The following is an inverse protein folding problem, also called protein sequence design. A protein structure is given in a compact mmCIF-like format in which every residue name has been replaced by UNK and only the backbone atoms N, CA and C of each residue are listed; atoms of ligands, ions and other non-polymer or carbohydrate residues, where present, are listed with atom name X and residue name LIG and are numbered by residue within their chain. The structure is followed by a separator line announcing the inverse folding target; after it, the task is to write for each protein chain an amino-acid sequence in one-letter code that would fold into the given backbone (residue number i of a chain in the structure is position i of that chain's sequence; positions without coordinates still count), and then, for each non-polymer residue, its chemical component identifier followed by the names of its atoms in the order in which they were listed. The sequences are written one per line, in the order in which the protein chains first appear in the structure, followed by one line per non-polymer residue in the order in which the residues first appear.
data_IF_252042433456
#
_entry.id   IF_252042433456
#
_cell.length_a   1.000
_cell.length_b   1.000
_cell.length_c   1.000
_cell.angle_alpha   90.00
_cell.angle_beta   90.00
_cell.angle_gamma   90.00
#
_symmetry.space_group_name_H-M   'P 1'
#
loop_
_entity.id
_entity.type
_entity.pdbx_description
1 polymer ?
#
# COMPACT_ATOMS: atom_id res chain seq x y z
N UNK A 1 -16.57 -12.68 6.33
CA UNK A 1 -15.92 -13.31 5.62
C UNK A 1 -16.43 -14.47 5.86
N UNK A 2 -16.70 -15.72 4.87
CA UNK A 2 -16.64 -16.88 4.87
C UNK A 2 -18.04 -17.43 4.34
N UNK A 3 -17.74 -17.26 2.46
CA UNK A 3 -18.78 -18.18 2.05
C UNK A 3 -18.40 -19.33 2.21
N UNK A 4 -18.75 -20.85 2.90
CA UNK A 4 -18.09 -21.67 3.04
C UNK A 4 -18.94 -22.54 1.69
N UNK A 5 -18.06 -22.74 0.80
CA UNK A 5 -18.66 -23.46 -0.12
C UNK A 5 -18.54 -25.16 0.13
N UNK A 6 -20.28 -25.58 0.39
CA UNK A 6 -20.02 -27.12 0.51
C UNK A 6 -20.41 -27.42 -1.38
N UNK A 7 -20.21 -28.76 -1.20
CA UNK A 7 -20.48 -29.47 -2.30
C UNK A 7 -22.03 -29.22 -3.50
N UNK A 8 -21.55 -28.67 -4.77
CA UNK A 8 -22.58 -28.30 -5.69
C UNK A 8 -22.55 -26.88 -6.08
N UNK A 9 -21.70 -26.26 -5.78
CA UNK A 9 -21.53 -24.21 -5.82
C UNK A 9 -21.20 -23.40 -4.71
N UNK A 10 -20.82 -22.49 -5.56
CA UNK A 10 -20.79 -21.26 -4.58
C UNK A 10 -22.58 -20.53 -4.84
N UNK A 11 -22.56 -20.60 -3.35
CA UNK A 11 -23.85 -20.04 -3.22
C UNK A 11 -24.05 -18.65 -2.69
N UNK A 12 -24.12 -17.58 -3.62
CA UNK A 12 -23.67 -16.10 -3.31
C UNK A 12 -24.59 -15.67 -2.64
N UNK A 13 -24.56 -15.26 -1.33
CA UNK A 13 -25.67 -14.02 -0.30
C UNK A 13 -25.16 -12.76 -0.88
N UNK A 14 -25.88 -11.87 -0.44
CA UNK A 14 -26.39 -10.33 -0.54
C UNK A 14 -25.20 -10.01 0.60
N UNK A 15 -24.39 -8.92 0.66
CA UNK A 15 -23.60 -8.67 1.88
C UNK A 15 -24.15 -7.14 2.29
N UNK A 16 -24.66 -7.16 3.25
CA UNK A 16 -25.41 -6.07 4.23
C UNK A 16 -23.88 -4.84 4.34
N UNK A 17 -24.23 -3.38 3.90
CA UNK A 17 -23.59 -2.37 4.44
C UNK A 17 -23.27 -2.33 5.88
N UNK A 18 -22.31 -2.13 6.50
CA UNK A 18 -21.84 -1.21 7.63
C UNK A 18 -20.86 -0.41 7.63
N UNK A 19 -21.90 0.89 8.27
CA UNK A 19 -21.24 2.17 7.85
C UNK A 19 -20.16 2.68 8.72
N UNK A 20 -19.81 1.75 9.72
CA UNK A 20 -18.24 2.12 10.04
C UNK A 20 -17.14 1.47 9.20
N UNK A 21 -17.25 0.71 8.37
CA UNK A 21 -16.50 0.15 7.49
C UNK A 21 -16.76 0.84 5.73
N UNK A 22 -15.93 1.47 5.38
CA UNK A 22 -16.53 1.91 3.95
C UNK A 22 -16.39 0.75 2.55
N UNK A 23 -15.53 -0.03 3.10
CA UNK A 23 -15.11 -1.29 2.15
C UNK A 23 -16.57 -2.11 1.52
N UNK A 24 -17.38 -1.80 3.14
CA UNK A 24 -18.59 -3.24 2.82
C UNK A 24 -19.57 -2.54 2.29
N UNK A 25 -19.83 -1.23 2.34
CA UNK A 25 -20.65 -0.38 1.01
C UNK A 25 -19.91 -0.58 -0.51
N UNK A 26 -18.99 -0.85 -0.47
CA UNK A 26 -17.75 -1.28 -1.90
C UNK A 26 -18.39 -2.96 -2.20
N UNK A 27 -18.51 -3.34 -1.42
CA UNK A 27 -18.77 -5.43 -1.58
C UNK A 27 -19.81 -5.23 -1.29
N UNK A 28 -21.07 -4.39 -1.36
CA UNK A 28 -22.32 -4.84 -1.46
C UNK A 28 -22.84 -4.55 -2.50
N UNK A 29 -22.46 -3.57 -2.66
CA UNK A 29 -22.12 -2.60 -4.55
C UNK A 29 -21.78 -4.08 -5.40
N UNK A 30 -20.53 -4.08 -5.05
CA UNK A 30 -19.78 -5.47 -5.79
C UNK A 30 -20.90 -6.50 -5.91
N UNK A 31 -21.28 -7.19 -4.93
CA UNK A 31 -22.37 -8.26 -4.48
C UNK A 31 -23.63 -8.29 -5.22
N UNK A 32 -24.24 -6.78 -4.97
CA UNK A 32 -25.44 -6.75 -6.02
C UNK A 32 -25.61 -6.57 -7.15
N UNK A 33 -24.47 -5.95 -7.54
CA UNK A 33 -24.17 -6.45 -9.73
C UNK A 33 -24.20 -7.87 -9.82
N UNK A 34 -23.44 -8.17 -9.22
CA UNK A 34 -23.37 -9.81 -9.61
C UNK A 34 -25.03 -10.14 -9.34
N UNK A 35 -25.54 -10.18 -8.13
CA UNK A 35 -26.79 -10.96 -7.98
C UNK A 35 -28.45 -10.48 -8.58
N UNK A 36 -28.03 -8.75 -8.98
CA UNK A 36 -29.71 -7.87 -9.82
C UNK A 36 -30.00 -9.14 -10.78
N UNK A 37 -29.72 -9.84 -11.88
CA UNK A 37 -30.50 -10.42 -12.20
C UNK A 37 -31.61 -11.56 -11.75
N UNK A 38 -30.70 -12.35 -10.80
CA UNK A 38 -31.56 -12.95 -9.44
C UNK A 38 -32.84 -12.39 -8.99
N UNK A 39 -32.03 -11.02 -8.37
CA UNK A 39 -32.98 -10.21 -7.75
C UNK A 39 -33.94 -9.70 -8.14
N UNK A 40 -33.99 -9.45 -9.58
CA UNK A 40 -35.10 -9.04 -10.15
C UNK A 40 -36.49 -10.21 -10.20
N UNK A 41 -35.65 -11.22 -10.70
CA UNK A 41 -36.88 -12.35 -10.89
C UNK A 41 -37.26 -12.62 -9.44
N UNK A 42 -36.69 -12.82 -8.39
CA UNK A 42 -37.39 -12.65 -7.09
C UNK A 42 -38.27 -11.93 -6.57
N UNK A 43 -37.88 -10.44 -6.57
CA UNK A 43 -39.21 -9.50 -6.51
C UNK A 43 -40.26 -9.31 -7.27
N UNK A 44 -40.26 -9.72 -8.42
CA UNK A 44 -40.75 -10.09 -9.18
C UNK A 44 -42.79 -11.15 -8.73
N UNK A 45 -41.79 -12.13 -7.72
CA UNK A 45 -42.52 -12.76 -7.29
C UNK A 45 -43.24 -12.36 -5.97
N UNK A 46 -42.50 -11.58 -5.17
CA UNK A 46 -43.06 -10.69 -3.93
C UNK A 46 -44.02 -9.84 -3.78
N UNK A 47 -45.25 -9.84 -3.87
CA UNK A 47 -46.54 -8.91 -3.85
C UNK A 47 -46.08 -7.29 -2.92
N UNK A 48 -45.33 -7.37 -1.91
CA UNK A 48 -44.62 -6.64 -1.12
C UNK A 48 -43.26 -5.97 -1.28
N UNK A 49 -42.19 -6.33 -2.21
CA UNK A 49 -41.27 -6.55 -2.13
C UNK A 49 -40.70 -4.94 -2.38
N UNK A 50 -39.72 -4.37 -2.14
CA UNK A 50 -38.81 -3.02 -2.91
C UNK A 50 -38.53 -3.29 -4.35
N UNK A 51 -38.71 -1.85 -4.58
CA UNK A 51 -38.67 -1.62 -6.26
C UNK A 51 -37.46 -2.24 -6.33
N UNK A 52 -36.70 -2.61 -7.60
CA UNK A 52 -35.75 -3.05 -8.23
C UNK A 52 -34.82 -1.79 -8.81
N UNK A 53 -33.99 -1.99 -8.31
CA UNK A 53 -33.07 -0.50 -9.55
C UNK A 53 -32.90 -0.52 -10.97
N UNK A 54 -33.36 0.70 -11.38
CA UNK A 54 -33.51 0.51 -12.66
C UNK A 54 -32.28 0.21 -13.39
N UNK A 55 -32.16 0.19 -14.46
CA UNK A 55 -30.98 0.19 -15.45
C UNK A 55 -29.77 1.10 -15.14
N UNK A 56 -30.16 2.36 -15.67
CA UNK A 56 -29.65 3.75 -15.21
C UNK A 56 -28.83 3.54 -13.87
N UNK A 57 -29.28 3.33 -13.10
CA UNK A 57 -28.64 2.82 -11.00
C UNK A 57 -27.77 1.94 -11.12
N UNK A 58 -28.52 0.73 -12.46
CA UNK A 58 -27.19 -0.31 -12.26
C UNK A 58 -25.88 0.23 -12.98
N UNK A 59 -26.37 1.17 -13.93
CA UNK A 59 -24.95 1.66 -14.37
C UNK A 59 -23.80 2.38 -13.78
N UNK A 60 -24.98 3.63 -12.55
CA UNK A 60 -24.27 4.06 -11.90
C UNK A 60 -23.08 3.35 -11.03
N UNK A 61 -23.94 2.46 -10.65
CA UNK A 61 -23.17 1.44 -9.70
C UNK A 61 -21.61 0.97 -10.40
N UNK A 62 -21.29 0.43 -11.37
CA UNK A 62 -20.77 0.23 -12.28
C UNK A 62 -19.94 0.89 -12.14
N UNK A 63 -20.30 2.17 -12.63
CA UNK A 63 -18.92 3.73 -12.39
C UNK A 63 -18.32 3.70 -11.02
N UNK A 64 -19.43 3.57 -10.32
CA UNK A 64 -18.95 3.77 -8.77
C UNK A 64 -18.26 3.00 -8.20
N UNK A 65 -18.34 1.27 -8.76
CA UNK A 65 -17.49 0.02 -8.32
C UNK A 65 -15.62 0.17 -9.26
N UNK A 66 -15.87 0.78 -10.47
CA UNK A 66 -14.82 1.39 -11.20
C UNK A 66 -13.66 2.41 -10.82
N UNK A 67 -14.50 3.42 -10.06
CA UNK A 67 -13.69 4.58 -9.70
C UNK A 67 -13.00 4.61 -7.97
N UNK A 68 -14.03 3.29 -7.19
CA UNK A 68 -13.64 3.24 -5.79
C UNK A 68 -12.78 1.89 -5.88
N UNK A 69 -12.67 0.97 -7.43
CA UNK A 69 -11.59 0.16 -6.82
C UNK A 69 -10.37 0.00 -6.69
N UNK A 70 -9.39 1.57 -6.95
CA UNK A 70 -7.92 1.63 -6.88
C UNK A 70 -8.08 1.61 -5.12
N UNK A 71 -9.01 2.40 -4.78
CA UNK A 71 -8.89 2.84 -3.20
C UNK A 71 -8.95 1.08 -2.30
N UNK A 72 -9.83 0.44 -2.56
CA UNK A 72 -10.25 -0.86 -2.19
C UNK A 72 -8.79 -1.73 -2.50
N UNK A 73 -8.54 -1.85 -3.37
CA UNK A 73 -6.75 -2.54 -3.26
C UNK A 73 -5.41 -1.66 -2.74
N UNK A 74 -5.32 -0.06 -2.86
CA UNK A 74 -4.66 0.60 -1.79
C UNK A 74 -4.69 -0.20 -0.37
N UNK A 75 -6.32 0.24 -0.25
CA UNK A 75 -6.25 -0.04 1.28
C UNK A 75 -6.47 -1.09 1.40
N UNK A 76 -6.30 -2.90 1.06
CA UNK A 76 -6.16 -3.88 1.50
C UNK A 76 -4.32 -3.77 1.44
N UNK A 77 -4.00 -3.02 1.19
CA UNK A 77 -2.26 -2.99 0.84
C UNK A 77 -1.61 -2.45 2.10
N UNK A 78 -2.01 -1.23 2.32
CA UNK A 78 -2.28 -0.64 3.72
C UNK A 78 -2.00 -1.77 4.88
N UNK A 79 -3.30 -2.53 4.90
CA UNK A 79 -3.74 -3.35 5.81
C UNK A 79 -3.17 -4.51 6.36
N UNK A 80 -1.76 -4.42 5.13
CA UNK A 80 -1.22 -5.66 5.20
C UNK A 80 -0.40 -6.26 6.46
N UNK A 81 -0.12 -6.98 7.03
CA UNK A 81 0.78 -7.67 8.92
C UNK A 81 1.65 -8.20 8.23
N UNK A 82 1.91 -9.06 7.18
CA UNK A 82 2.97 -9.90 6.52
C UNK A 82 4.34 -8.93 6.16
N UNK A 83 4.13 -7.87 5.46
CA UNK A 83 4.92 -7.20 4.79
C UNK A 83 5.14 -5.73 4.93
N UNK A 84 5.83 -5.40 5.27
CA UNK A 84 6.72 -4.23 5.25
C UNK A 84 5.26 -2.72 4.95
N UNK A 85 4.40 -2.13 5.58
CA UNK A 85 3.50 -0.99 5.16
C UNK A 85 3.93 0.08 4.50
N UNK A 86 4.41 0.21 6.27
CA UNK A 86 4.77 2.39 5.96
C UNK A 86 5.39 2.80 4.90
N UNK A 87 6.84 1.94 4.30
CA UNK A 87 7.57 2.58 3.26
C UNK A 87 6.48 2.34 1.90
N UNK A 88 5.59 1.58 1.98
CA UNK A 88 4.26 1.76 1.00
C UNK A 88 3.33 2.76 0.57
N UNK A 89 3.02 3.73 1.99
CA UNK A 89 2.39 4.53 2.02
C UNK A 89 2.30 5.61 0.61
N UNK A 90 3.48 6.01 0.96
CA UNK A 90 3.65 7.16 -0.15
C UNK A 90 3.72 6.52 -1.65
N UNK A 91 3.78 5.74 -1.68
CA UNK A 91 3.88 5.02 -3.02
C UNK A 91 2.67 4.90 -3.73
N UNK A 92 1.68 4.18 -3.03
CA UNK A 92 0.31 3.61 -2.80
C UNK A 92 -0.48 5.48 -3.44
N UNK A 93 -0.01 5.97 -2.20
CA UNK A 93 -0.93 7.76 -2.24
C UNK A 93 -0.46 8.19 -4.02
N UNK A 94 0.24 8.26 -4.38
CA UNK A 94 0.94 8.45 -5.84
C UNK A 94 0.24 7.91 -6.76
N UNK A 95 0.47 6.62 -6.61
CA UNK A 95 -0.44 5.22 -7.16
C UNK A 95 -1.91 5.80 -7.89
N UNK A 96 -2.54 5.92 -6.72
CA UNK A 96 -3.87 5.98 -6.13
C UNK A 96 -4.29 7.55 -7.37
N UNK A 97 -3.76 8.42 -6.75
CA UNK A 97 -3.82 9.72 -7.69
C UNK A 97 -3.53 9.69 -9.06
N UNK A 98 -2.52 9.44 -9.63
CA UNK A 98 -2.43 8.89 -10.56
C UNK A 98 -3.65 7.79 -11.68
N UNK A 99 -3.52 6.72 -10.95
CA UNK A 99 -4.92 5.77 -10.79
C UNK A 99 -6.26 6.77 -11.55
N UNK A 100 -6.75 7.13 -10.41
CA UNK A 100 -8.25 8.18 -10.58
C UNK A 100 -7.86 9.29 -11.13
N UNK A 101 -6.89 9.91 -11.27
CA UNK A 101 -6.28 10.71 -12.38
C UNK A 101 -7.40 10.60 -13.66
N UNK A 102 -6.31 9.25 -13.98
CA UNK A 102 -6.48 8.47 -15.65
C UNK A 102 -7.88 7.82 -15.60
N UNK A 103 -8.96 7.85 -14.97
CA UNK A 103 -10.10 6.85 -15.51
C UNK A 103 -11.26 7.69 -15.96
N UNK A 104 -11.88 7.51 -16.75
CA UNK A 104 -13.33 7.58 -17.08
C UNK A 104 -14.66 7.51 -16.75
N UNK A 105 -15.15 8.31 -16.24
CA UNK A 105 -16.66 8.28 -15.67
C UNK A 105 -17.68 8.41 -16.38
N UNK A 106 -18.44 7.77 -17.12
CA UNK A 106 -19.96 8.24 -17.65
C UNK A 106 -20.83 8.23 -17.93
N UNK A 107 -21.35 7.93 -16.00
CA UNK A 107 -22.27 8.93 -15.47
C UNK A 107 -22.11 9.83 -14.82
N UNK A 108 -23.42 11.09 -14.73
CA UNK A 108 -23.09 11.97 -14.49
C UNK A 108 -22.95 12.19 -13.03
N UNK A 109 -23.66 10.87 -11.67
CA UNK A 109 -23.03 10.44 -10.37
C UNK A 109 -21.57 10.05 -10.45
N UNK A 110 -20.83 9.15 -11.50
CA UNK A 110 -19.39 8.74 -11.30
C UNK A 110 -18.36 10.18 -11.77
N UNK A 111 -18.74 11.06 -12.38
CA UNK A 111 -18.24 12.23 -13.04
C UNK A 111 -18.21 13.17 -11.30
N UNK A 112 -19.47 13.20 -10.57
CA UNK A 112 -19.00 13.61 -9.63
C UNK A 112 -18.10 13.56 -8.89
N UNK A 113 -18.63 11.82 -8.64
CA UNK A 113 -17.92 11.21 -7.16
C UNK A 113 -16.66 11.08 -7.96
N UNK A 114 -16.16 11.19 -9.30
CA UNK A 114 -14.76 10.93 -9.55
C UNK A 114 -13.85 12.21 -9.52
N UNK A 115 -14.63 13.56 -9.46
CA UNK A 115 -14.23 14.76 -8.60
C UNK A 115 -14.25 15.26 -7.60
N UNK A 116 -14.92 14.72 -6.24
CA UNK A 116 -14.79 15.15 -5.07
C UNK A 116 -13.85 13.85 -4.48
N UNK A 117 -13.44 12.72 -4.92
CA UNK A 117 -12.07 11.68 -4.86
C UNK A 117 -10.79 12.46 -4.76
N UNK A 118 -11.03 13.07 -6.45
CA UNK A 118 -9.17 13.79 -6.82
C UNK A 118 -9.43 15.01 -5.85
N UNK A 119 -10.08 15.98 -5.28
CA UNK A 119 -10.25 16.58 -4.17
C UNK A 119 -10.00 16.13 -3.01
N UNK A 120 -10.40 15.25 -2.79
CA UNK A 120 -10.11 14.41 -0.82
C UNK A 120 -9.11 13.76 -1.14
N UNK A 121 -8.28 13.19 -2.07
CA UNK A 121 -7.10 12.52 -1.88
C UNK A 121 -5.72 13.92 -2.02
N UNK A 122 -6.10 14.88 -2.43
CA UNK A 122 -5.38 16.18 -2.61
C UNK A 122 -5.24 16.71 -1.61
N UNK A 123 -6.27 16.93 -0.85
CA UNK A 123 -7.09 17.75 0.53
C UNK A 123 -6.12 17.11 1.78
N UNK A 124 -5.88 15.99 1.67
CA UNK A 124 -5.92 14.76 2.64
C UNK A 124 -4.23 14.28 2.58
N UNK A 125 -3.77 14.36 1.53
CA UNK A 125 -2.45 13.54 0.87
C UNK A 125 -1.17 14.40 0.46
N UNK A 126 -1.63 16.02 0.15
CA UNK A 126 -0.95 16.60 -0.17
C UNK A 126 0.39 17.15 0.49
N UNK A 127 0.74 16.98 1.80
CA UNK A 127 1.33 16.54 2.89
C UNK A 127 2.11 15.93 3.65
N UNK A 128 1.80 14.02 2.90
CA UNK A 128 2.19 13.22 2.99
C UNK A 128 3.74 13.12 3.52
N UNK A 129 4.48 13.50 2.22
CA UNK A 129 6.03 13.83 1.81
C UNK A 129 6.42 13.97 3.49
N UNK A 130 5.80 15.37 3.68
CA UNK A 130 6.54 15.54 5.49
C UNK A 130 6.14 15.24 6.48
N UNK A 131 5.56 14.07 6.34
CA UNK A 131 5.60 13.19 7.53
C UNK A 131 6.81 12.23 7.50
N UNK A 132 7.43 12.87 8.20
CA UNK A 132 9.20 12.16 8.39
C UNK A 132 9.41 10.62 8.83
N UNK A 133 8.09 10.27 9.60
CA UNK A 133 8.18 8.94 9.75
C UNK A 133 8.18 8.14 8.15
N UNK A 134 7.47 8.43 7.78
CA UNK A 134 7.12 7.67 6.19
C UNK A 134 7.90 8.38 5.33
N UNK A 135 8.59 9.69 5.26
CA UNK A 135 9.50 9.97 4.17
C UNK A 135 10.96 8.94 4.93
N UNK A 136 11.21 8.70 6.02
CA UNK A 136 12.38 7.97 6.33
C UNK A 136 11.92 6.34 5.98
N UNK A 137 10.87 5.86 6.20
CA UNK A 137 10.27 4.52 5.66
C UNK A 137 10.81 4.42 4.18
N UNK A 138 9.87 5.11 3.42
CA UNK A 138 10.23 5.20 1.77
C UNK A 138 11.69 5.45 1.58
N UNK A 139 12.65 6.22 1.92
CA UNK A 139 14.06 6.08 1.78
C UNK A 139 15.02 5.08 1.98
N UNK A 140 14.26 4.57 3.41
CA UNK A 140 15.09 3.66 3.95
C UNK A 140 14.91 1.92 3.39
N UNK A 141 13.49 1.70 2.31
CA UNK A 141 13.16 1.37 1.54
C UNK A 141 13.86 1.07 0.19
N UNK A 142 14.53 0.30 -0.12
CA UNK A 142 15.24 -0.22 -1.68
C UNK A 142 14.12 -0.58 -2.49
N UNK A 143 13.74 -0.62 -2.14
CA UNK A 143 11.95 -0.91 -3.69
C UNK A 143 11.81 0.82 -4.01
N UNK A 144 11.80 1.84 -3.02
CA UNK A 144 11.38 2.85 -3.85
C UNK A 144 11.99 4.10 -3.43
N UNK A 145 12.96 4.17 -2.56
CA UNK A 145 14.32 4.75 -2.06
C UNK A 145 13.72 6.61 -2.40
N UNK A 146 13.97 7.41 -3.46
CA UNK A 146 13.76 8.92 -4.02
C UNK A 146 12.81 8.60 -4.92
N UNK A 147 12.56 7.98 -5.71
CA UNK A 147 11.55 7.84 -7.37
C UNK A 147 10.40 8.22 -6.91
N UNK A 148 9.87 8.35 -5.97
CA UNK A 148 8.14 8.61 -5.95
C UNK A 148 7.94 9.90 -5.12
N UNK A 149 9.57 10.60 -4.96
CA UNK A 149 9.28 12.05 -4.44
C UNK A 149 8.52 12.64 -5.34
N UNK A 150 7.47 13.70 -5.76
CA UNK A 150 7.40 14.83 -6.35
C UNK A 150 8.07 15.99 -6.31
N UNK A 151 8.46 16.32 -5.10
CA UNK A 151 9.09 17.57 -4.71
C UNK A 151 10.52 17.62 -4.33
N UNK A 152 11.04 18.68 -5.42
CA UNK A 152 12.81 18.90 -5.38
C UNK A 152 12.96 19.12 -4.14
N UNK A 153 12.68 19.77 -3.23
CA UNK A 153 12.94 19.69 -1.92
C UNK A 153 13.65 18.50 -1.30
N UNK A 154 13.28 17.32 -1.53
CA UNK A 154 13.46 16.30 -0.85
C UNK A 154 14.11 15.41 -1.33
N UNK A 155 15.10 16.07 -2.89
CA UNK A 155 16.08 14.60 -3.13
C UNK A 155 17.54 15.10 -2.87
N UNK A 156 18.30 15.40 -1.74
CA UNK A 156 19.93 15.16 -1.50
C UNK A 156 20.36 15.83 -0.12
N UNK A 157 19.68 17.40 0.21
CA UNK A 157 20.36 18.06 1.44
C UNK A 157 19.50 17.79 2.72
N UNK A 158 18.44 17.53 2.77
CA UNK A 158 16.85 17.31 3.67
C UNK A 158 17.35 15.55 3.85
N UNK A 159 17.04 15.21 3.24
CA UNK A 159 17.44 13.52 3.17
C UNK A 159 18.58 13.20 4.22
N UNK A 160 20.13 13.57 3.53
CA UNK A 160 21.13 13.25 4.29
C UNK A 160 21.13 13.68 5.87
N UNK A 161 20.28 15.60 6.20
CA UNK A 161 20.24 15.80 7.16
C UNK A 161 19.16 15.08 8.40
N UNK A 162 18.19 14.88 7.89
CA UNK A 162 17.12 13.70 8.23
C UNK A 162 18.08 12.26 9.11
N UNK A 163 17.88 11.39 8.20
CA UNK A 163 19.29 10.30 8.44
C UNK A 163 20.19 10.51 9.40
N UNK A 164 21.21 11.37 8.84
CA UNK A 164 21.98 11.85 10.14
C UNK A 164 21.96 12.03 11.37
N UNK A 165 21.01 13.08 11.67
CA UNK A 165 20.32 13.12 12.65
C UNK A 165 19.43 11.74 13.49
N UNK A 166 19.31 11.14 12.84
CA UNK A 166 18.27 9.81 13.43
C UNK A 166 19.48 9.30 13.69
N UNK A 167 20.33 8.82 12.75
CA UNK A 167 21.27 7.52 13.45
C UNK A 167 22.40 8.21 14.67
N UNK A 168 22.73 9.56 14.46
CA UNK A 168 23.65 9.95 15.71
C UNK A 168 22.63 10.22 16.93
N UNK A 169 21.15 10.12 16.84
CA UNK A 169 20.48 10.06 18.07
C UNK A 169 20.15 8.31 18.49
N UNK A 170 20.32 7.59 17.21
CA UNK A 170 20.55 6.17 17.88
C UNK A 170 21.92 5.49 18.44
N UNK A 171 22.98 6.44 17.81
CA UNK A 171 24.50 5.78 18.47
C UNK A 171 24.80 6.03 19.82
N UNK A 172 24.25 7.74 19.99
CA UNK A 172 24.20 8.11 21.66
C UNK A 172 23.28 7.26 22.60
N UNK A 173 22.60 6.65 21.62
CA UNK A 173 21.32 5.84 22.74
C UNK A 173 21.72 4.11 22.86
N UNK A 174 22.46 3.82 22.17
CA UNK A 174 23.03 2.56 21.63
C UNK A 174 24.69 1.90 22.73
N UNK A 175 25.38 3.01 22.89
CA UNK A 175 26.38 3.07 23.98
C UNK A 175 25.72 2.20 25.53
N UNK A 176 24.25 2.22 25.83
CA UNK A 176 23.56 2.07 26.74
C UNK A 176 23.27 0.23 27.21
N UNK A 177 23.29 -0.39 25.56
CA UNK A 177 22.50 -1.72 25.52
C UNK A 177 23.91 -2.63 24.74
N UNK A 178 25.03 -3.48 24.42
CA UNK A 178 24.87 -4.11 23.32
C UNK A 178 24.87 -5.28 23.63
N UNK A 179 23.88 -6.67 23.22
CA UNK A 179 24.65 -7.72 22.83
C UNK A 179 23.47 -8.65 22.23
N UNK A 180 24.53 -8.92 20.42
CA UNK A 180 24.27 -9.77 19.65
C UNK A 180 22.60 -10.59 19.76
N UNK A 181 22.41 -10.74 18.29
CA UNK A 181 22.46 -12.56 17.74
C UNK A 181 22.64 -12.70 16.27
N UNK A 182 23.20 -13.89 15.94
CA UNK A 182 23.72 -13.85 14.25
C UNK A 182 22.09 -15.19 13.83
N UNK A 183 22.02 -15.24 12.22
CA UNK A 183 21.99 -16.85 12.01
C UNK A 183 21.83 -16.22 10.21
N UNK A 184 21.83 -17.02 9.56
CA UNK A 184 21.71 -16.93 7.76
C UNK A 184 20.62 -17.92 7.50
N UNK A 185 19.90 -17.40 6.58
CA UNK A 185 20.03 -18.60 5.38
C UNK A 185 19.59 -17.69 4.10
N UNK A 186 20.50 -18.19 2.86
CA UNK A 186 20.20 -17.93 1.45
C UNK A 186 18.95 -18.23 0.83
N UNK A 187 17.99 -17.76 -0.12
CA UNK A 187 17.21 -18.49 -1.31
C UNK A 187 17.29 -17.56 -2.17
N UNK A 188 17.43 -17.43 -3.91
CA UNK A 188 16.44 -17.26 -4.76
C UNK A 188 15.13 -17.66 -5.37
N UNK A 189 14.70 -16.60 -6.22
CA UNK A 189 13.90 -16.72 -6.92
C UNK A 189 13.49 -15.66 -8.15
N UNK A 190 13.90 -16.73 -9.08
CA UNK A 190 13.85 -15.87 -10.21
C UNK A 190 12.05 -15.58 -10.91
N UNK A 191 11.54 -15.14 -11.14
CA UNK A 191 10.26 -14.37 -12.68
C UNK A 191 10.05 -13.79 -13.07
N UNK A 192 10.20 -13.51 -14.15
CA UNK A 192 9.37 -13.02 -15.43
C UNK A 192 7.97 -12.44 -15.43
N UNK A 193 7.69 -10.82 -15.78
CA UNK A 193 6.93 -10.44 -15.91
C UNK A 193 5.64 -11.05 -16.74
N UNK A 194 4.64 -10.65 -16.33
CA UNK A 194 3.16 -11.62 -17.10
C UNK A 194 2.28 -9.82 -16.89
N UNK A 195 2.55 -9.27 -17.61
CA UNK A 195 1.71 -7.80 -17.82
C UNK A 195 -0.06 -8.09 -17.50
N UNK A 196 -0.38 -7.65 -16.43
CA UNK A 196 -1.78 -7.60 -16.22
C UNK A 196 -2.21 -5.84 -15.61
N UNK A 197 -3.32 -6.01 -16.32
CA UNK A 197 -3.49 -4.08 -16.27
C UNK A 197 -4.85 -3.80 -14.88
N UNK A 198 -4.50 -5.02 -14.03
CA UNK A 198 -4.95 -4.82 -12.44
C UNK A 198 -3.86 -4.28 -11.46
N UNK A 199 -2.34 -4.74 -11.84
CA UNK A 199 -1.49 -4.20 -11.06
C UNK A 199 -1.21 -2.92 -10.56
N UNK A 200 -1.31 -2.60 -8.97
CA UNK A 200 -1.33 -1.28 -8.44
C UNK A 200 0.32 -0.90 -8.46
N UNK A 201 0.81 -1.63 -8.74
CA UNK A 201 2.45 -1.36 -8.60
C UNK A 201 3.21 -0.75 -10.39
N UNK A 202 2.03 -0.90 -11.28
CA UNK A 202 2.17 -0.35 -12.39
C UNK A 202 2.87 0.65 -13.08
N UNK A 203 2.54 1.94 -12.13
CA UNK A 203 3.32 3.59 -12.25
C UNK A 203 4.62 3.29 -11.61
N UNK A 204 4.92 2.23 -10.10
CA UNK A 204 6.38 1.67 -9.62
C UNK A 204 7.29 1.71 -11.16
N UNK A 205 6.44 0.49 -11.61
CA UNK A 205 7.36 -0.36 -12.51
C UNK A 205 7.87 0.64 -13.46
N UNK A 206 7.20 2.15 -13.68
CA UNK A 206 7.16 2.92 -14.77
C UNK A 206 8.22 4.21 -14.28
N UNK A 207 8.22 4.28 -13.06
CA UNK A 207 9.15 5.07 -12.32
C UNK A 207 10.36 4.73 -11.87
N UNK A 208 10.13 3.77 -12.01
CA UNK A 208 11.76 2.54 -11.79
C UNK A 208 12.36 2.97 -13.09
N UNK A 209 11.92 2.40 -14.25
CA UNK A 209 12.57 2.40 -15.44
C UNK A 209 12.59 3.77 -15.79
N UNK A 210 12.19 5.03 -15.52
CA UNK A 210 12.92 6.52 -15.55
C UNK A 210 14.18 6.45 -14.84
N UNK A 211 14.35 5.99 -13.85
CA UNK A 211 15.34 6.36 -12.65
C UNK A 211 16.67 5.65 -12.92
N UNK A 212 16.66 4.05 -13.69
CA UNK A 212 18.13 3.67 -14.10
C UNK A 212 19.17 4.66 -14.63
N UNK A 213 20.08 5.03 -13.82
CA UNK A 213 21.54 4.69 -13.88
C UNK A 213 22.64 3.93 -13.09
N UNK A 214 24.09 4.18 -13.95
CA UNK A 214 24.86 3.25 -13.23
C UNK A 214 25.50 2.63 -11.94
N UNK A 215 25.96 1.51 -11.71
CA UNK A 215 26.95 1.04 -10.95
C UNK A 215 28.48 2.36 -10.36
N UNK A 216 28.57 1.78 -9.49
CA UNK A 216 30.01 2.13 -9.04
C UNK A 216 30.59 1.82 -7.59
N UNK A 217 31.80 1.24 -7.33
CA UNK A 217 32.86 0.76 -6.14
C UNK A 217 32.39 1.37 -4.87
N UNK A 218 32.44 0.56 -4.29
CA UNK A 218 32.79 0.84 -2.46
C UNK A 218 34.81 1.62 -2.31
N UNK A 219 34.11 2.49 -1.04
CA UNK A 219 35.26 3.73 -0.65
C UNK A 219 34.83 3.27 0.85
N UNK A 220 35.71 3.72 1.74
CA UNK A 220 35.86 3.41 3.24
C UNK A 220 35.09 5.11 3.18
N UNK A 221 33.49 5.29 3.89
CA UNK A 221 33.16 6.17 4.10
C UNK A 221 32.53 7.04 5.41
N UNK A 222 32.02 8.28 5.61
CA UNK A 222 31.68 8.50 6.84
C UNK A 222 30.03 8.32 6.45
N UNK A 223 28.88 8.51 7.66
CA UNK A 223 27.73 8.21 7.91
C UNK A 223 27.00 8.74 6.00
N UNK A 224 28.01 10.06 6.17
CA UNK A 224 27.22 10.89 4.61
C UNK A 224 27.19 9.90 3.43
N UNK A 225 28.13 9.51 2.92
CA UNK A 225 28.67 8.40 1.86
C UNK A 225 28.02 6.91 1.73
N UNK A 226 27.71 6.56 3.19
CA UNK A 226 26.87 5.01 3.62
C UNK A 226 25.88 5.72 2.35
N UNK A 227 24.84 6.63 3.15
CA UNK A 227 23.71 7.03 2.25
C UNK A 227 23.74 7.02 0.89
N UNK A 228 24.70 8.10 0.37
CA UNK A 228 24.93 8.46 -0.74
C UNK A 228 24.92 7.04 -1.83
N UNK A 229 26.04 5.81 -1.43
CA UNK A 229 26.12 4.91 -2.05
C UNK A 229 24.96 3.79 -1.93
N UNK A 230 24.31 3.90 -0.83
CA UNK A 230 23.07 2.54 -0.71
C UNK A 230 21.70 3.60 -1.96
N UNK A 231 21.94 5.00 -1.73
CA UNK A 231 20.50 5.59 -2.84
C UNK A 231 20.96 5.53 -4.23
N UNK A 232 22.44 5.40 -4.85
CA UNK A 232 23.07 4.79 -5.85
C UNK A 232 22.45 3.56 -6.29
N UNK A 233 22.75 2.70 -5.25
CA UNK A 233 22.37 1.08 -5.45
C UNK A 233 20.99 0.96 -6.69
N UNK A 234 20.75 0.18 -7.57
CA UNK A 234 19.79 -0.39 -8.26
C UNK A 234 18.48 -0.49 -7.02
N UNK A 235 17.39 -0.49 -7.68
CA UNK A 235 16.36 -0.49 -7.32
C UNK A 235 15.66 -2.15 -7.12
N UNK A 236 15.68 -2.59 -5.99
CA UNK A 236 14.87 -4.09 -6.28
C UNK A 236 13.81 -4.09 -6.93
N UNK A 237 12.96 -5.45 -7.07
CA UNK A 237 11.65 -5.72 -7.14
C UNK A 237 10.61 -5.72 -5.62
N UNK A 238 9.05 -5.08 -6.29
CA UNK A 238 8.70 -4.87 -5.22
C UNK A 238 8.18 -6.27 -4.67
N UNK A 239 8.62 -7.53 -5.35
CA UNK A 239 7.80 -8.57 -3.95
C UNK A 239 9.01 -9.02 -3.08
N UNK A 240 9.95 -8.70 -3.36
CA UNK A 240 11.43 -8.98 -2.57
C UNK A 240 10.74 -8.57 -0.73
N UNK A 241 11.04 -9.58 -0.07
CA UNK A 241 11.17 -9.26 1.24
C UNK A 241 12.38 -8.50 1.41
N UNK A 242 12.22 -7.14 1.84
CA UNK A 242 12.96 -5.70 2.15
C UNK A 242 13.41 -6.20 3.41
N UNK A 243 13.27 -7.00 4.72
CA UNK A 243 13.59 -7.39 5.36
C UNK A 243 14.68 -8.30 5.45
N UNK A 244 15.06 -9.27 4.63
CA UNK A 244 16.07 -10.29 4.13
C UNK A 244 16.74 -9.86 3.29
N UNK A 245 16.56 -8.74 2.77
CA UNK A 245 17.71 -7.89 2.40
C UNK A 245 18.55 -7.10 2.50
N UNK A 246 18.04 -5.96 4.25
CA UNK A 246 18.71 -5.42 4.54
C UNK A 246 19.54 -6.10 5.65
N UNK A 247 19.05 -7.66 5.86
CA UNK A 247 20.16 -8.62 6.53
C UNK A 247 21.42 -8.87 5.68
N UNK A 248 21.15 -8.78 4.56
CA UNK A 248 22.16 -9.01 3.64
C UNK A 248 23.52 -7.50 3.59
N UNK A 249 22.57 -6.28 3.79
CA UNK A 249 22.86 -5.05 3.92
C UNK A 249 23.80 -4.63 5.19
N UNK A 250 23.35 -5.67 6.18
CA UNK A 250 23.87 -5.06 7.84
C UNK A 250 25.40 -4.58 7.55
N UNK A 251 25.99 -5.85 7.09
CA UNK A 251 28.11 -5.28 6.94
C UNK A 251 28.28 -4.16 6.26
N UNK A 252 27.74 -3.79 5.01
CA UNK A 252 27.63 -2.87 4.07
C UNK A 252 27.23 -1.63 4.40
N UNK A 253 26.16 -1.62 4.92
CA UNK A 253 25.57 -0.71 6.00
C UNK A 253 24.57 -0.17 7.02
N UNK A 254 25.98 -0.83 8.05
CA UNK A 254 25.68 -0.72 9.24
C UNK A 254 24.70 0.40 10.13
N UNK A 255 25.03 1.17 9.64
CA UNK A 255 24.47 2.44 10.34
C UNK A 255 22.74 2.86 9.42
N UNK A 256 22.59 2.29 8.27
CA UNK A 256 21.03 2.30 7.99
C UNK A 256 20.61 1.24 8.07
N UNK A 257 21.02 0.16 8.45
CA UNK A 257 20.62 -1.00 8.87
C UNK A 257 19.36 -0.91 10.44
N UNK A 258 20.60 -0.07 11.54
CA UNK A 258 19.71 0.30 12.31
C UNK A 258 18.62 1.30 12.39
N UNK A 259 18.62 1.95 11.35
CA UNK A 259 17.38 3.03 10.75
C UNK A 259 16.23 2.23 10.41
N UNK A 260 16.55 0.77 9.53
CA UNK A 260 16.23 0.46 8.68
C UNK A 260 15.02 -0.55 9.84
N UNK A 261 15.52 -1.25 10.50
CA UNK A 261 14.95 -1.71 11.61
C UNK A 261 14.03 -0.89 12.17
N UNK A 262 14.13 0.27 12.60
CA UNK A 262 13.05 0.84 13.65
C UNK A 262 11.63 1.36 12.73
N UNK A 263 12.15 2.54 11.39
CA UNK A 263 11.00 2.85 10.54
C UNK A 263 10.65 1.63 9.78
N UNK A 264 11.31 0.47 9.34
CA UNK A 264 10.10 -0.44 8.53
C UNK A 264 9.74 -1.43 9.16
N UNK A 265 10.20 -1.49 10.50
CA UNK A 265 9.02 -2.30 11.38
C UNK A 265 7.85 -1.70 11.96
N UNK A 266 7.61 -0.72 11.54
CA UNK A 266 5.93 0.34 11.71
C UNK A 266 5.38 -0.14 11.37
N UNK A 267 4.15 -0.46 11.37
CA UNK A 267 2.84 -0.33 11.04
C UNK A 267 2.09 0.64 10.59
N UNK A 268 1.52 0.70 9.22
CA UNK A 268 0.75 2.33 8.86
C UNK A 268 -0.74 2.43 8.90
N UNK A 269 -1.32 1.25 9.64
CA UNK A 269 -2.47 1.26 10.19
C UNK A 269 -2.72 0.42 11.48
N UNK A 270 -3.58 1.13 12.01
CA UNK A 270 -4.19 0.19 13.38
C UNK A 270 -5.04 -0.74 13.21
N UNK A 271 -5.28 -1.06 11.99
CA UNK A 271 -5.87 -2.20 11.69
C UNK A 271 -5.60 -4.12 12.36
N UNK A 272 -4.09 -4.05 12.35
CA UNK A 272 -3.34 -5.36 13.07
C UNK A 272 -4.05 -5.08 14.77
N UNK A 273 -3.85 -4.52 14.93
CA UNK A 273 -4.46 -4.31 16.44
C UNK A 273 -5.81 -4.56 16.51
N UNK A 274 -6.79 -4.04 15.62
CA UNK A 274 -8.20 -4.00 15.60
C UNK A 274 -8.62 -5.47 15.48
N UNK A 275 -7.78 -6.51 14.65
CA UNK A 275 -8.31 -7.42 14.21
C UNK A 275 -7.54 -8.14 15.09
N UNK A 276 -6.66 -8.29 16.59
CA UNK A 276 -6.54 -8.77 17.63
C UNK A 276 -7.33 -8.69 18.32
N UNK A 277 -7.90 -7.22 18.91
CA UNK A 277 -9.09 -7.08 19.77
C UNK A 277 -10.23 -7.64 18.96
N UNK A 278 -11.19 -8.00 18.01
CA UNK A 278 -12.03 -8.48 16.96
C UNK A 278 -12.12 -9.72 17.81
N UNK A 279 -10.97 -10.53 17.40
CA UNK A 279 -10.91 -11.53 17.97
C UNK A 279 -11.03 -12.44 18.98
N UNK A 280 -10.26 -11.31 19.97
CA UNK A 280 -10.47 -11.52 21.59
C UNK A 280 -11.75 -11.41 22.20
N UNK A 281 -12.53 -9.79 21.59
CA UNK A 281 -14.12 -10.14 21.74
C UNK A 281 -14.50 -11.22 21.87
N UNK A 282 -14.42 -11.56 20.25
CA UNK A 282 -15.44 -13.59 20.86
C UNK A 282 -15.20 -14.29 21.30
N UNK A 283 -13.90 -13.98 22.39
CA UNK A 283 -13.66 -15.03 23.45
C UNK A 283 -14.01 -14.69 24.94
N UNK A 284 -14.48 -13.19 24.79
CA UNK A 284 -14.64 -12.84 26.02
C UNK A 284 -16.23 -12.68 26.26
N UNK A 285 -16.76 -12.60 25.06
CA UNK A 285 -18.74 -12.50 24.78
C UNK A 285 -18.97 -13.46 24.73
#
# INVERSE_FOLDING_TARGET
MLTKCQHGGCILKLKQEVPTRWNTTYYMMERFKILAPKISSVLLEIPNGPEMVSTAELNDIKDLLHLLQPFEIVTKEVFGQEYITSSKVIPLVYTLENKVGNLEATTEIGQKLQIELKKEIEKRFQKIEFIQLLFIAILIDPRFKTIHFQKPLAKSNVLQKIVNKEIKQMISAENVCVSNSRLNSEENVNDNLVDNNNDIWNYHIKVKYLASSQILESSNSTMEAEVKQYLDLPLININNDVLAVWESYKTVFPHLYVVAQKYLSTVSSSVPSERLFSKAGNLIT
#
